data_IF_191632109972
#
_entry.id   IF_191632109972
#
_cell.length_a   1.000
_cell.length_b   1.000
_cell.length_c   1.000
_cell.angle_alpha   90.00
_cell.angle_beta   90.00
_cell.angle_gamma   90.00
#
_symmetry.space_group_name_H-M   'P 1'
#
loop_
_entity.id
_entity.type
_entity.pdbx_description
1 polymer ?
#
# COMPACT_ATOMS: atom_id res chain seq x y z
N UNK A 1 -4.04 -9.70 25.15
CA UNK A 1 -4.27 -8.71 25.20
C UNK A 1 -3.16 -8.02 23.38
N UNK A 2 -4.20 -7.95 22.47
CA UNK A 2 -3.51 -8.05 21.22
C UNK A 2 -3.23 -6.40 20.71
N UNK A 3 -1.57 -5.99 21.11
CA UNK A 3 -1.13 -4.73 20.56
C UNK A 3 -1.58 -4.59 18.82
N UNK A 4 -3.06 -3.86 18.68
CA UNK A 4 -2.84 -3.65 17.35
C UNK A 4 -1.51 -2.45 16.41
N UNK A 5 -1.29 -3.27 15.79
CA UNK A 5 0.65 -2.67 15.30
C UNK A 5 -0.26 -2.20 14.05
N UNK A 6 -0.51 -0.89 14.33
CA UNK A 6 -0.55 0.59 13.63
C UNK A 6 0.71 1.09 12.58
N UNK A 7 0.80 1.38 11.80
CA UNK A 7 1.96 1.66 11.12
C UNK A 7 2.11 3.39 11.07
N UNK A 8 3.13 4.07 11.10
CA UNK A 8 2.84 5.25 11.36
C UNK A 8 5.06 5.44 11.87
N UNK A 9 4.69 7.05 12.19
CA UNK A 9 6.85 6.97 12.82
C UNK A 9 6.73 6.57 13.96
N UNK A 10 7.21 5.31 14.10
CA UNK A 10 7.91 4.85 15.48
C UNK A 10 9.27 5.79 15.73
N UNK A 11 9.47 5.57 17.14
CA UNK A 11 10.84 6.52 17.68
C UNK A 11 10.98 5.65 18.57
N UNK A 12 12.29 4.56 18.49
CA UNK A 12 13.54 3.85 19.74
C UNK A 12 14.43 4.27 19.13
N UNK A 13 14.78 4.72 20.66
CA UNK A 13 16.36 4.91 20.73
C UNK A 13 17.35 6.29 19.95
N UNK A 14 16.39 7.04 19.40
CA UNK A 14 17.31 8.47 18.52
C UNK A 14 17.00 7.96 16.85
N UNK A 15 16.35 6.34 16.46
CA UNK A 15 16.16 6.40 15.44
C UNK A 15 14.41 6.71 15.17
N UNK A 16 14.34 7.04 14.00
CA UNK A 16 12.56 7.58 13.39
C UNK A 16 12.76 6.51 12.63
N UNK A 17 11.90 5.26 12.18
CA UNK A 17 11.19 4.36 11.63
C UNK A 17 10.24 5.21 10.76
N UNK A 18 9.63 4.89 9.47
CA UNK A 18 8.56 5.21 8.78
C UNK A 18 7.62 4.00 8.54
N UNK A 19 6.63 3.33 9.59
CA UNK A 19 6.67 1.90 8.74
C UNK A 19 5.47 2.13 7.36
N UNK A 20 5.96 1.21 7.22
CA UNK A 20 4.78 1.19 5.32
C UNK A 20 4.76 -0.20 4.94
N UNK A 21 3.61 -0.95 4.14
CA UNK A 21 3.50 -2.24 3.61
C UNK A 21 3.57 -1.87 2.25
N UNK A 22 3.91 -3.35 1.34
CA UNK A 22 3.86 -3.76 0.09
C UNK A 22 2.39 -4.10 0.05
N UNK A 23 1.80 -3.84 -1.16
CA UNK A 23 0.58 -4.07 -1.85
C UNK A 23 0.69 -4.02 -3.47
N UNK A 24 0.31 -5.39 -3.70
CA UNK A 24 0.22 -5.88 -4.96
C UNK A 24 -0.63 -6.66 -5.85
N UNK A 25 -0.79 -6.95 -6.61
CA UNK A 25 -1.60 -7.63 -7.74
C UNK A 25 -0.86 -8.17 -8.62
N UNK A 26 -1.35 -9.25 -9.45
CA UNK A 26 -1.18 -9.89 -10.63
C UNK A 26 -2.20 -9.18 -11.75
N UNK A 27 -1.99 -8.97 -12.51
CA UNK A 27 -2.97 -7.99 -14.10
C UNK A 27 -3.50 -8.66 -14.83
N UNK A 28 -4.72 -8.86 -14.94
CA UNK A 28 -5.22 -9.80 -16.02
C UNK A 28 -6.16 -8.65 -16.64
N UNK A 29 -5.99 -9.03 -18.30
CA UNK A 29 -6.54 -8.41 -19.13
C UNK A 29 -6.90 -6.56 -19.33
N UNK A 30 -5.87 -6.20 -18.47
CA UNK A 30 -6.17 -4.79 -18.03
C UNK A 30 -5.70 -3.18 -19.14
N UNK A 31 -4.65 -4.27 -20.27
CA UNK A 31 -4.13 -3.33 -21.16
C UNK A 31 -3.60 -2.42 -20.78
N UNK A 32 -2.89 -1.17 -21.77
CA UNK A 32 -2.54 0.07 -21.03
C UNK A 32 -3.28 1.30 -20.06
N UNK A 33 -4.77 1.53 -20.62
CA UNK A 33 -5.39 2.04 -20.14
C UNK A 33 -6.21 1.44 -19.10
N UNK A 34 -6.37 0.36 -18.30
CA UNK A 34 -6.93 -0.05 -17.20
C UNK A 34 -6.09 0.37 -16.49
N UNK A 35 -4.78 -0.64 -16.48
CA UNK A 35 -3.46 -0.50 -15.88
C UNK A 35 -3.35 1.30 -15.47
N UNK A 36 -3.69 2.28 -16.27
CA UNK A 36 -3.46 3.72 -16.06
C UNK A 36 -4.63 4.25 -14.82
N UNK A 37 -5.54 2.95 -15.54
CA UNK A 37 -7.41 3.39 -14.38
C UNK A 37 -7.28 3.31 -13.45
N UNK A 38 -6.79 1.69 -13.13
CA UNK A 38 -6.16 1.38 -11.99
C UNK A 38 -5.07 2.24 -10.65
N UNK A 39 -4.15 3.00 -11.19
CA UNK A 39 -3.43 3.35 -10.47
C UNK A 39 -3.69 4.81 -10.11
N UNK A 40 -4.62 5.15 -11.11
CA UNK A 40 -5.93 6.55 -10.55
C UNK A 40 -6.25 6.39 -9.40
N UNK A 41 -7.33 5.19 -10.05
CA UNK A 41 -8.09 4.62 -8.75
C UNK A 41 -7.66 4.34 -6.91
N UNK A 42 -6.49 3.91 -7.30
CA UNK A 42 -5.74 3.37 -6.44
C UNK A 42 -4.82 4.86 -5.37
N UNK A 43 -4.54 5.69 -6.35
CA UNK A 43 -4.01 6.90 -5.24
C UNK A 43 -5.17 7.72 -4.98
N UNK A 44 -6.45 7.49 -5.79
CA UNK A 44 -7.39 7.88 -4.82
C UNK A 44 -8.21 7.64 -3.25
N UNK A 45 -8.08 6.28 -3.67
CA UNK A 45 -8.56 5.46 -2.10
C UNK A 45 -7.37 5.92 -1.58
N UNK A 46 -6.00 6.16 -1.84
CA UNK A 46 -4.72 6.19 -0.87
C UNK A 46 -4.99 7.41 -0.32
N UNK A 47 -5.31 8.59 -1.29
CA UNK A 47 -5.55 9.99 -0.52
C UNK A 47 -6.62 10.55 0.14
N UNK A 48 -7.61 9.28 0.03
CA UNK A 48 -8.83 9.65 0.99
C UNK A 48 -8.37 9.27 2.40
N UNK A 49 -7.45 7.90 2.67
CA UNK A 49 -7.15 7.65 4.07
C UNK A 49 -5.68 8.81 4.42
N UNK A 50 -5.36 9.88 3.98
CA UNK A 50 -3.75 10.18 3.81
C UNK A 50 -3.51 9.55 3.79
N UNK A 51 -3.20 8.61 3.35
CA UNK A 51 -1.43 8.00 2.74
C UNK A 51 -1.24 8.13 1.16
N UNK A 52 0.11 7.58 0.87
CA UNK A 52 0.54 7.89 -0.49
C UNK A 52 1.50 5.99 -0.87
N UNK A 53 1.57 6.45 -2.09
CA UNK A 53 2.38 5.20 -2.61
C UNK A 53 3.71 5.74 -3.43
N UNK A 54 4.84 4.57 -3.82
CA UNK A 54 5.38 4.54 -4.65
C UNK A 54 5.51 3.45 -4.92
N UNK A 55 6.43 3.24 -6.36
CA UNK A 55 5.73 1.79 -7.28
C UNK A 55 5.87 2.19 -8.42
N UNK A 56 4.85 1.13 -9.43
CA UNK A 56 4.39 1.51 -10.22
C UNK A 56 3.14 0.15 -10.32
N UNK A 57 3.10 0.11 -12.28
CA UNK A 57 2.24 -0.75 -12.77
C UNK A 57 3.12 -0.89 -14.13
N UNK A 58 3.02 -2.56 -14.51
CA UNK A 58 3.17 -2.91 -16.07
C UNK A 58 1.94 -3.44 -16.51
N UNK A 59 2.50 -4.55 -17.96
CA UNK A 59 1.29 -5.17 -18.28
C UNK A 59 0.95 -6.31 -17.55
N UNK A 60 1.38 -6.98 -16.38
CA UNK A 60 1.38 -8.20 -15.78
C UNK A 60 0.92 -7.93 -14.28
N UNK A 61 1.58 -6.76 -14.00
CA UNK A 61 1.57 -6.56 -12.12
C UNK A 61 1.73 -5.10 -11.72
N UNK A 62 0.66 -5.16 -10.46
CA UNK A 62 0.78 -3.75 -10.21
C UNK A 62 1.59 -4.14 -8.88
N UNK A 63 2.49 -3.00 -8.68
CA UNK A 63 3.84 -3.23 -7.36
C UNK A 63 3.90 -1.77 -6.63
N UNK A 64 3.33 -1.31 -5.49
CA UNK A 64 3.58 -0.60 -4.81
C UNK A 64 3.36 -0.23 -2.88
N UNK A 65 4.57 0.43 -2.63
CA UNK A 65 4.84 0.37 -0.83
C UNK A 65 4.08 1.77 -0.63
N UNK A 66 3.44 1.48 -0.06
CA UNK A 66 1.92 2.40 1.29
C UNK A 66 3.10 2.91 2.26
N UNK A 67 2.91 4.46 1.92
CA UNK A 67 3.12 5.41 3.42
C UNK A 67 2.27 6.04 4.12
N UNK A 68 2.10 6.74 4.95
CA UNK A 68 1.53 7.27 5.69
C UNK A 68 1.70 8.96 5.37
N UNK A 69 1.25 9.72 4.85
CA UNK A 69 1.80 11.02 4.85
C UNK A 69 2.22 12.04 6.20
N UNK A 70 2.99 12.71 5.69
CA UNK A 70 3.53 13.33 6.61
C UNK A 70 2.43 14.02 8.16
N UNK A 71 2.65 13.26 9.07
CA UNK A 71 1.28 13.63 9.88
C UNK A 71 0.50 12.98 10.09
N UNK A 72 0.12 11.97 8.85
CA UNK A 72 -0.77 10.84 9.15
C UNK A 72 -0.43 9.58 9.68
N UNK A 73 -1.09 8.63 10.45
CA UNK A 73 -0.88 7.07 10.77
C UNK A 73 -1.68 6.71 9.73
N UNK A 74 -0.67 5.19 9.47
CA UNK A 74 -1.45 4.09 8.79
C UNK A 74 -2.02 3.09 9.72
N UNK A 75 -3.33 2.77 9.99
CA UNK A 75 -4.00 1.71 10.92
C UNK A 75 -3.54 0.26 9.97
N UNK A 76 -4.04 -0.68 11.24
CA UNK A 76 -3.72 -1.99 10.50
C UNK A 76 -4.86 -2.45 9.71
N UNK A 77 -6.21 -1.59 10.08
CA UNK A 77 -7.38 -1.45 8.99
C UNK A 77 -7.62 -1.26 7.99
N UNK A 78 -5.97 0.12 7.25
CA UNK A 78 -5.87 0.78 6.23
C UNK A 78 -5.61 -0.36 5.25
N UNK A 79 -4.85 -1.05 5.99
CA UNK A 79 -3.60 -1.92 5.35
C UNK A 79 -4.43 -3.51 4.67
N UNK A 80 -5.68 -3.60 5.66
CA UNK A 80 -6.72 -4.73 4.95
C UNK A 80 -8.14 -4.42 4.40
N UNK A 81 -8.20 -2.85 4.32
CA UNK A 81 -9.27 -2.98 3.52
C UNK A 81 -8.76 -2.30 2.30
N UNK A 82 -7.53 -1.91 1.87
CA UNK A 82 -6.43 -1.55 0.67
C UNK A 82 -6.33 -2.67 -0.16
N UNK A 83 -6.15 -4.08 0.40
CA UNK A 83 -6.38 -5.40 -0.13
C UNK A 83 -7.01 -5.66 -0.39
N UNK A 84 -8.59 -5.56 0.48
CA UNK A 84 -9.90 -6.30 0.17
C UNK A 84 -10.35 -5.27 -1.08
N UNK A 85 -9.85 -3.69 -1.20
CA UNK A 85 -9.95 -2.80 -2.72
C UNK A 85 -9.52 -3.28 -4.00
N UNK A 86 -8.49 -4.40 -3.65
CA UNK A 86 -7.60 -4.32 -4.64
C UNK A 86 -7.99 -6.09 -5.32
N UNK A 87 -8.65 -6.51 -3.86
CA UNK A 87 -8.84 -8.07 -4.74
C UNK A 87 -10.60 -7.34 -5.32
N UNK A 88 -10.84 -6.21 -4.99
CA UNK A 88 -12.70 -6.21 -5.31
C UNK A 88 -12.35 -5.68 -6.71
N UNK A 89 -10.96 -5.22 -7.76
CA UNK A 89 -10.80 -5.07 -8.76
C UNK A 89 -10.78 -6.09 -9.83
N UNK A 90 -11.53 -6.14 -10.91
CA UNK A 90 -11.97 -6.95 -12.05
C UNK A 90 -10.87 -7.64 -12.61
N UNK A 91 -9.70 -6.61 -12.73
CA UNK A 91 -7.97 -7.01 -13.42
C UNK A 91 -7.34 -7.10 -12.55
N UNK A 92 -7.65 -7.55 -10.96
CA UNK A 92 -6.56 -8.27 -10.26
C UNK A 92 -6.65 -9.33 -9.62
N UNK A 93 -5.53 -10.42 -9.75
CA UNK A 93 -5.72 -11.54 -9.25
C UNK A 93 -4.36 -11.51 -8.33
N UNK A 94 -3.89 -13.01 -7.75
CA UNK A 94 -3.07 -12.87 -6.67
C UNK A 94 -2.76 -11.49 -5.86
N UNK A 95 -3.88 -11.34 -4.85
CA UNK A 95 -3.64 -10.35 -4.27
C UNK A 95 -2.50 -10.34 -3.25
N UNK A 96 -1.66 -9.73 -3.07
CA UNK A 96 -0.85 -10.04 -1.91
C UNK A 96 -0.53 -8.00 -1.08
N UNK A 97 -0.49 -8.62 0.55
CA UNK A 97 -0.21 -7.61 1.11
C UNK A 97 0.95 -7.78 2.03
N UNK A 98 2.10 -6.90 2.47
CA UNK A 98 3.03 -7.30 3.30
C UNK A 98 2.74 -6.88 4.81
N UNK A 99 3.34 -7.99 5.31
CA UNK A 99 4.08 -7.11 7.04
C UNK A 99 4.63 -6.05 6.70
N UNK A 100 4.50 -4.99 8.12
CA UNK A 100 5.11 -3.67 8.22
C UNK A 100 6.59 -3.70 8.19
N UNK A 101 6.92 -2.98 7.26
CA UNK A 101 8.76 -3.11 7.19
C UNK A 101 8.85 -0.99 7.20
N UNK A 102 9.93 -0.73 7.50
CA UNK A 102 10.76 0.48 8.16
C UNK A 102 11.65 0.69 6.34
N UNK A 103 10.54 1.35 6.09
CA UNK A 103 11.36 2.41 4.24
C UNK A 103 12.37 2.84 4.52
N UNK A 104 13.24 2.76 5.70
CA UNK A 104 14.38 3.58 5.74
C UNK A 104 15.58 2.40 6.41
N UNK A 105 15.17 1.22 6.45
CA UNK A 105 15.48 0.38 6.71
C UNK A 105 15.71 -1.00 5.38
N UNK A 106 15.88 -0.69 4.36
CA UNK A 106 16.21 -1.83 2.88
C UNK A 106 17.22 -1.72 2.95
N UNK A 107 17.57 -3.50 3.46
CA UNK A 107 18.52 -4.02 3.56
C UNK A 107 18.81 -4.70 2.14
#
# INVERSE_FOLDING_TARGET
MSGMEDGGVVREQGKVAVLGFALSCRLEEAGKEGATRLLDALDAALESRGLVMGGGVDAARLDVFVLPRKGANTSQDDRLALAEWLEQQPSCTEVAVSDWVDAYEVE
#
